data_IF_095854683223
#
_entry.id   IF_095854683223
#
_cell.length_a   1.000
_cell.length_b   1.000
_cell.length_c   1.000
_cell.angle_alpha   90.00
_cell.angle_beta   90.00
_cell.angle_gamma   90.00
#
_symmetry.space_group_name_H-M   'P 1'
#
loop_
_entity.id
_entity.type
_entity.pdbx_description
1 polymer ?
#
# COMPACT_ATOMS: atom_id res chain seq x y z
N UNK A 1 7.75 -59.15 -43.84
CA UNK A 1 6.49 -59.07 -44.63
C UNK A 1 4.94 -59.16 -44.01
N UNK A 2 4.08 -58.30 -44.62
CA UNK A 2 2.99 -58.37 -44.06
C UNK A 2 3.00 -56.81 -42.47
N UNK A 3 2.67 -55.40 -43.04
CA UNK A 3 1.17 -54.87 -43.72
C UNK A 3 0.38 -54.98 -43.53
N UNK A 4 0.29 -53.43 -43.03
CA UNK A 4 -1.14 -53.16 -42.55
C UNK A 4 -1.53 -51.51 -42.71
N UNK A 5 -1.24 -50.96 -43.75
CA UNK A 5 -2.03 -49.54 -43.81
C UNK A 5 -3.49 -49.95 -43.97
N UNK A 6 -4.05 -49.26 -43.37
CA UNK A 6 -5.57 -49.39 -43.19
C UNK A 6 -6.38 -48.41 -42.53
N UNK A 7 -7.19 -47.30 -41.94
CA UNK A 7 -7.90 -46.35 -43.08
C UNK A 7 -8.14 -45.42 -42.16
N UNK A 8 -8.60 -44.59 -42.91
CA UNK A 8 -8.83 -42.99 -42.16
C UNK A 8 -10.23 -43.41 -41.06
N UNK A 9 -9.72 -43.21 -39.91
CA UNK A 9 -11.07 -42.58 -38.99
C UNK A 9 -10.89 -40.93 -38.90
N UNK A 10 -11.48 -40.24 -39.56
CA UNK A 10 -12.05 -38.71 -39.30
C UNK A 10 -12.38 -38.59 -37.79
N UNK A 11 -11.27 -38.36 -36.70
CA UNK A 11 -11.51 -38.04 -35.41
C UNK A 11 -12.03 -36.42 -35.52
N UNK A 12 -13.93 -36.29 -35.52
CA UNK A 12 -14.04 -35.23 -35.24
C UNK A 12 -13.97 -34.34 -34.13
N UNK A 13 -13.16 -33.79 -34.09
CA UNK A 13 -12.45 -33.02 -33.00
C UNK A 13 -13.86 -32.15 -32.60
N UNK A 14 -14.43 -33.20 -31.64
CA UNK A 14 -14.99 -32.33 -30.11
C UNK A 14 -13.66 -31.82 -29.26
N UNK A 15 -13.65 -30.79 -30.16
CA UNK A 15 -12.81 -29.67 -28.77
C UNK A 15 -14.29 -29.42 -28.05
N UNK A 16 -14.48 -29.87 -27.23
CA UNK A 16 -15.16 -29.50 -25.99
C UNK A 16 -14.16 -28.21 -25.54
N UNK A 17 -14.83 -27.06 -25.62
CA UNK A 17 -14.27 -25.69 -25.41
C UNK A 17 -14.22 -25.96 -24.32
N UNK A 18 -13.02 -25.04 -22.98
CA UNK A 18 -12.97 -25.26 -21.87
C UNK A 18 -13.79 -23.77 -22.11
N UNK A 19 -15.14 -23.67 -21.79
CA UNK A 19 -15.90 -22.67 -21.39
C UNK A 19 -17.16 -23.75 -20.67
N UNK A 20 -16.04 -23.79 -19.41
CA UNK A 20 -16.87 -24.14 -17.84
C UNK A 20 -17.00 -22.73 -17.74
N UNK A 21 -18.26 -22.43 -17.55
CA UNK A 21 -18.56 -21.08 -16.36
C UNK A 21 -18.58 -21.52 -15.32
N UNK A 22 -16.77 -21.35 -14.92
CA UNK A 22 -16.50 -21.76 -13.15
C UNK A 22 -17.17 -20.31 -12.45
N UNK A 23 -17.97 -20.58 -11.83
CA UNK A 23 -18.73 -19.63 -10.57
C UNK A 23 -17.58 -18.60 -10.20
N UNK A 24 -17.80 -17.99 -9.76
CA UNK A 24 -16.42 -17.13 -8.99
C UNK A 24 -16.11 -17.77 -7.92
N UNK A 25 -14.84 -17.82 -7.30
CA UNK A 25 -14.80 -18.50 -5.95
C UNK A 25 -14.99 -17.56 -5.20
N UNK A 26 -16.26 -18.42 -3.99
CA UNK A 26 -16.28 -17.21 -2.89
C UNK A 26 -14.87 -16.90 -2.13
N UNK A 27 -15.04 -15.09 -1.67
CA UNK A 27 -16.35 -14.31 -1.65
C UNK A 27 -16.27 -13.39 -3.14
N UNK A 28 -15.70 -13.76 -4.25
CA UNK A 28 -15.75 -13.17 -5.37
C UNK A 28 -17.17 -13.11 -6.05
N UNK A 29 -17.59 -12.30 -6.55
CA UNK A 29 -18.98 -12.02 -7.25
C UNK A 29 -18.45 -12.24 -8.70
N UNK A 30 -19.24 -12.10 -10.12
CA UNK A 30 -19.15 -12.07 -11.15
C UNK A 30 -20.09 -10.93 -12.19
N UNK A 31 -18.88 -10.05 -12.16
CA UNK A 31 -19.54 -8.55 -12.99
C UNK A 31 -18.66 -9.11 -14.32
N UNK A 32 -19.78 -9.19 -15.54
CA UNK A 32 -19.38 -8.88 -16.80
C UNK A 32 -18.81 -10.20 -17.35
N UNK A 33 -18.54 -11.34 -16.42
CA UNK A 33 -17.77 -12.28 -16.40
C UNK A 33 -16.37 -12.16 -15.77
N UNK A 34 -16.12 -11.15 -15.41
CA UNK A 34 -14.81 -11.01 -14.45
C UNK A 34 -15.26 -11.03 -12.97
N UNK A 35 -14.17 -12.04 -11.84
CA UNK A 35 -14.67 -11.69 -10.65
C UNK A 35 -14.21 -10.94 -10.01
N UNK A 36 -14.76 -10.13 -9.23
CA UNK A 36 -14.67 -9.05 -8.50
C UNK A 36 -14.79 -9.03 -6.86
N UNK A 37 -13.91 -8.87 -5.96
CA UNK A 37 -14.74 -8.82 -4.13
C UNK A 37 -15.08 -7.56 -4.07
N UNK A 38 -17.06 -7.63 -4.48
CA UNK A 38 -17.45 -6.79 -3.92
C UNK A 38 -17.43 -5.66 -2.86
N UNK A 39 -16.64 -6.67 -1.90
CA UNK A 39 -16.50 -5.95 0.10
C UNK A 39 -15.31 -4.95 -0.17
N UNK A 40 -14.66 -5.08 -1.44
CA UNK A 40 -13.20 -4.54 -1.23
C UNK A 40 -13.03 -3.76 -2.19
N UNK A 41 -13.68 -4.53 -3.61
CA UNK A 41 -13.43 -3.46 -5.23
C UNK A 41 -14.11 -2.25 -4.99
N UNK A 42 -13.05 -1.02 -5.13
CA UNK A 42 -13.62 0.30 -4.88
C UNK A 42 -14.53 0.36 -6.72
N UNK A 43 -14.05 -0.51 -7.69
CA UNK A 43 -14.95 0.13 -8.66
C UNK A 43 -16.18 -0.99 -9.14
N UNK A 44 -16.37 -1.99 -7.96
CA UNK A 44 -17.27 -2.57 -8.16
C UNK A 44 -18.02 -2.60 -6.27
N UNK A 45 -18.07 -1.95 -5.82
CA UNK A 45 -18.49 -2.21 -4.67
C UNK A 45 -19.71 -2.11 -4.09
N UNK A 46 -20.12 -3.55 -3.18
CA UNK A 46 -21.35 -3.53 -3.02
C UNK A 46 -22.41 -4.27 -3.94
N UNK A 47 -22.10 -3.85 -5.24
CA UNK A 47 -22.75 -4.18 -6.12
C UNK A 47 -21.89 -4.08 -7.94
N UNK A 48 -22.23 -5.00 -9.11
CA UNK A 48 -21.26 -4.89 -10.44
C UNK A 48 -21.48 -3.46 -10.81
N UNK A 49 -20.01 -2.85 -10.75
CA UNK A 49 -19.77 -1.20 -11.66
C UNK A 49 -20.58 0.04 -10.52
N UNK A 50 -20.73 -0.55 -9.48
CA UNK A 50 -20.66 0.78 -8.56
C UNK A 50 -19.21 1.28 -8.20
N UNK A 51 -18.96 1.98 -8.42
CA UNK A 51 -17.54 2.43 -8.27
C UNK A 51 -17.82 3.50 -7.52
N UNK A 52 -16.83 3.96 -6.12
CA UNK A 52 -16.69 4.52 -5.34
C UNK A 52 -16.45 6.30 -5.47
N UNK A 53 -17.19 6.82 -5.45
CA UNK A 53 -16.23 8.35 -5.59
C UNK A 53 -15.11 9.24 -5.16
N UNK A 54 -14.54 10.19 -5.36
CA UNK A 54 -13.34 10.43 -5.24
C UNK A 54 -13.00 10.73 -3.64
N UNK A 55 -12.12 9.52 -2.63
CA UNK A 55 -11.61 10.38 -1.66
C UNK A 55 -12.29 8.93 -0.94
N UNK A 56 -12.96 7.93 -1.49
CA UNK A 56 -14.04 7.16 -1.08
C UNK A 56 -12.95 5.56 -1.37
N UNK A 57 -13.03 4.46 -0.21
CA UNK A 57 -12.75 2.85 -0.34
C UNK A 57 -14.06 2.60 -0.60
N UNK A 58 -13.74 1.04 -0.44
CA UNK A 58 -14.79 0.08 -0.56
C UNK A 58 -14.87 -0.50 0.71
N UNK A 59 -15.25 -0.40 1.75
CA UNK A 59 -15.23 -1.20 3.20
C UNK A 59 -16.27 -2.24 3.36
N UNK A 60 -16.39 -3.20 3.66
CA UNK A 60 -17.61 -4.15 3.25
C UNK A 60 -18.19 -3.95 2.64
N UNK A 61 -18.35 -3.67 1.02
CA UNK A 61 -19.65 -3.29 0.56
C UNK A 61 -20.30 -2.19 0.42
N UNK A 62 -19.51 -1.14 0.94
CA UNK A 62 -20.07 0.03 1.25
C UNK A 62 -18.73 1.32 0.90
N UNK A 63 -19.42 2.28 -0.26
CA UNK A 63 -18.17 3.47 0.01
C UNK A 63 -18.30 4.19 0.99
N UNK A 64 -17.14 4.38 1.53
CA UNK A 64 -16.89 5.40 2.73
C UNK A 64 -15.78 6.10 2.63
N UNK A 65 -16.21 8.14 3.22
CA UNK A 65 -15.24 8.28 2.86
C UNK A 65 -13.75 8.17 3.57
N UNK A 66 -12.69 7.77 3.27
CA UNK A 66 -11.21 7.38 3.85
C UNK A 66 -10.66 8.58 3.51
N UNK A 67 -9.71 9.88 4.46
CA UNK A 67 -8.98 11.13 3.72
C UNK A 67 -7.44 9.93 3.53
N UNK A 68 -7.62 8.38 3.50
CA UNK A 68 -6.54 8.25 3.03
C UNK A 68 -6.98 7.45 1.71
N UNK A 69 -7.98 7.72 1.38
CA UNK A 69 -8.53 6.69 -0.09
C UNK A 69 -7.81 6.45 -1.48
N UNK A 70 -7.13 7.91 -1.61
CA UNK A 70 -5.88 7.79 -2.18
C UNK A 70 -4.82 7.14 -2.17
N UNK A 71 -4.42 6.80 -1.04
CA UNK A 71 -3.44 5.50 -0.57
C UNK A 71 -3.50 3.99 -1.01
N UNK A 72 -5.02 3.79 -0.48
CA UNK A 72 -5.57 2.32 -0.26
C UNK A 72 -5.30 1.31 -2.14
N UNK A 73 -5.06 2.25 -3.16
CA UNK A 73 -4.93 1.29 -4.13
C UNK A 73 -3.45 1.61 -5.06
N UNK A 74 -2.63 1.52 -3.66
CA UNK A 74 -1.00 2.17 -3.92
C UNK A 74 -0.37 0.72 -4.06
N UNK A 75 0.48 0.31 -5.06
CA UNK A 75 1.20 -0.79 -4.83
C UNK A 75 2.85 -0.59 -5.07
N UNK A 76 3.13 -1.74 -4.76
CA UNK A 76 4.56 -1.97 -5.04
C UNK A 76 5.42 -0.95 -4.19
N UNK A 77 5.19 -1.15 -2.78
CA UNK A 77 5.68 -0.14 -1.77
C UNK A 77 4.92 -0.58 -0.01
N UNK A 78 4.72 -0.28 0.80
CA UNK A 78 4.30 -0.47 2.02
C UNK A 78 3.62 0.99 2.79
N UNK A 79 2.96 1.02 3.73
CA UNK A 79 2.26 1.28 4.54
C UNK A 79 3.29 1.09 6.43
N UNK A 80 3.86 2.24 6.29
CA UNK A 80 4.76 2.34 7.09
C UNK A 80 4.45 3.56 8.96
N UNK A 81 3.77 2.75 9.64
CA UNK A 81 3.31 3.55 10.55
C UNK A 81 5.00 3.71 11.71
N UNK A 82 4.82 5.38 11.51
CA UNK A 82 5.83 5.59 12.97
C UNK A 82 4.74 6.43 14.13
N UNK A 83 5.85 5.95 15.54
CA UNK A 83 5.35 6.34 16.64
C UNK A 83 6.46 7.55 17.27
N UNK A 84 6.08 8.81 16.81
CA UNK A 84 7.49 9.84 17.50
C UNK A 84 6.46 10.86 18.56
N UNK A 85 7.29 10.79 19.73
CA UNK A 85 6.90 12.01 20.87
C UNK A 85 5.21 11.53 21.45
N UNK A 86 4.78 10.17 20.99
CA UNK A 86 3.30 9.95 21.19
C UNK A 86 2.35 10.33 20.50
N UNK A 87 2.45 10.91 19.14
CA UNK A 87 2.14 11.17 17.83
C UNK A 87 2.35 9.77 16.90
N UNK A 88 1.66 9.63 15.75
CA UNK A 88 1.74 8.53 14.99
C UNK A 88 1.90 9.38 13.44
N UNK A 89 2.72 8.99 12.40
CA UNK A 89 2.80 9.70 10.72
C UNK A 89 2.65 8.21 10.20
N UNK A 90 1.53 8.08 9.51
CA UNK A 90 1.53 7.17 8.70
C UNK A 90 2.28 7.47 7.19
N UNK A 91 3.36 6.48 6.68
CA UNK A 91 3.61 7.14 5.29
C UNK A 91 3.81 5.89 4.07
N UNK A 92 3.04 5.72 3.37
CA UNK A 92 3.79 5.31 1.99
C UNK A 92 5.05 5.63 1.49
N UNK A 93 5.94 4.22 1.97
CA UNK A 93 7.03 4.09 1.40
C UNK A 93 7.51 3.04 0.58
N UNK A 94 8.23 3.81 -0.62
CA UNK A 94 8.47 3.01 -2.00
C UNK A 94 10.39 2.62 -2.05
N UNK A 95 10.55 2.89 -1.05
CA UNK A 95 12.45 2.42 -0.67
C UNK A 95 12.50 1.13 -0.27
N UNK A 96 12.95 -0.12 -1.26
CA UNK A 96 12.99 -1.35 -0.52
C UNK A 96 13.55 -1.72 0.80
N UNK A 97 14.95 -0.97 1.02
CA UNK A 97 15.76 -1.02 1.73
C UNK A 97 15.08 -0.75 3.16
N UNK A 98 14.50 0.38 2.62
CA UNK A 98 14.09 1.34 4.14
C UNK A 98 13.01 0.16 4.61
N UNK A 99 11.83 -0.13 4.02
CA UNK A 99 10.81 -1.16 4.42
C UNK A 99 11.35 -2.53 5.02
N UNK A 100 12.45 -3.35 3.83
CA UNK A 100 12.98 -4.81 4.90
C UNK A 100 13.42 -4.26 5.94
N UNK A 101 13.64 -2.92 6.38
CA UNK A 101 14.49 -2.86 7.81
C UNK A 101 13.73 -2.25 8.91
N UNK A 102 12.65 -1.48 8.58
CA UNK A 102 11.41 -1.37 9.58
C UNK A 102 10.35 -2.38 9.34
N UNK A 103 10.28 -3.62 8.67
CA UNK A 103 9.81 -4.89 8.75
C UNK A 103 10.68 -5.54 10.09
N UNK A 104 12.06 -5.63 9.75
CA UNK A 104 12.83 -6.33 10.83
C UNK A 104 12.47 -6.13 12.42
N UNK A 105 12.48 -3.92 12.34
CA UNK A 105 12.41 -3.50 13.47
C UNK A 105 10.92 -3.96 14.18
N UNK A 106 9.69 -4.11 13.49
CA UNK A 106 8.69 -4.43 13.94
C UNK A 106 8.78 -5.92 14.75
N UNK A 107 9.72 -7.02 14.02
CA UNK A 107 9.46 -8.49 14.23
C UNK A 107 10.32 -8.21 15.38
N UNK A 108 11.63 -6.97 15.58
CA UNK A 108 12.10 -7.49 16.52
C UNK A 108 12.65 -6.18 17.17
N UNK A 109 11.85 -5.57 18.19
CA UNK A 109 11.93 -3.84 18.22
C UNK A 109 13.20 -3.70 19.54
N UNK A 110 14.17 -4.86 20.36
CA UNK A 110 15.49 -5.09 20.76
C UNK A 110 16.69 -5.04 19.82
N UNK A 111 16.05 -5.04 18.46
CA UNK A 111 17.19 -4.78 17.42
C UNK A 111 18.61 -3.64 17.30
N UNK A 112 19.63 -4.06 17.62
CA UNK A 112 20.66 -2.70 17.75
C UNK A 112 21.15 -2.48 16.26
N UNK A 113 21.31 -0.93 16.01
CA UNK A 113 21.30 -0.85 14.83
C UNK A 113 20.67 0.88 14.41
N UNK A 114 21.12 1.26 13.28
CA UNK A 114 20.78 2.35 12.73
C UNK A 114 19.32 2.85 13.00
N UNK A 115 18.73 3.45 13.85
CA UNK A 115 17.25 3.48 13.59
C UNK A 115 16.44 4.82 13.51
N UNK A 116 17.32 5.93 13.22
CA UNK A 116 16.48 7.07 12.85
C UNK A 116 16.52 7.04 11.30
N UNK A 117 14.80 7.12 11.66
CA UNK A 117 13.92 7.10 9.75
C UNK A 117 14.53 8.64 9.81
N UNK A 118 14.87 8.88 8.29
CA UNK A 118 15.02 10.07 7.67
C UNK A 118 14.11 10.15 6.78
N UNK A 119 13.71 11.40 6.24
CA UNK A 119 12.76 11.40 5.41
C UNK A 119 13.11 13.00 4.79
N UNK A 120 12.87 13.37 3.53
CA UNK A 120 12.69 15.09 3.09
C UNK A 120 11.24 15.13 3.31
N UNK A 121 10.66 16.45 3.62
CA UNK A 121 9.54 16.36 3.58
C UNK A 121 8.55 17.14 2.52
N UNK A 122 7.47 17.08 2.42
CA UNK A 122 6.75 17.90 1.64
C UNK A 122 5.80 18.00 1.82
N UNK A 123 5.56 19.45 1.08
CA UNK A 123 3.86 20.43 1.30
C UNK A 123 3.24 19.15 1.14
N UNK A 124 2.08 19.70 1.81
CA UNK A 124 0.84 18.88 2.07
C UNK A 124 0.53 17.44 2.50
N UNK A 125 -0.90 17.29 2.85
CA UNK A 125 -0.92 15.70 3.11
C UNK A 125 -1.08 14.82 2.14
N UNK A 126 -0.34 13.34 2.64
CA UNK A 126 -0.38 12.00 1.92
C UNK A 126 -0.99 11.08 2.17
N UNK A 127 -0.88 9.98 2.74
CA UNK A 127 -1.64 8.86 3.24
C UNK A 127 -2.27 9.08 4.56
N UNK A 128 -2.03 10.22 5.05
CA UNK A 128 -2.21 10.14 6.71
C UNK A 128 -2.67 12.06 6.39
N UNK A 129 -4.23 11.99 6.63
CA UNK A 129 -4.48 13.69 6.17
C UNK A 129 -4.65 14.22 8.01
N UNK A 130 -4.03 13.51 8.73
CA UNK A 130 -4.38 14.33 10.24
C UNK A 130 -2.41 15.39 9.89
N UNK A 131 -1.84 15.42 9.04
CA UNK A 131 -0.89 16.39 8.97
C UNK A 131 -1.11 16.98 7.95
N UNK A 132 -0.70 18.25 7.79
CA UNK A 132 -0.55 19.16 5.77
C UNK A 132 1.09 18.99 5.79
N UNK A 133 1.35 17.88 5.95
CA UNK A 133 2.83 17.71 5.01
C UNK A 133 2.77 16.33 5.44
N UNK A 134 3.91 15.70 4.78
CA UNK A 134 3.93 14.36 4.63
C UNK A 134 5.71 13.90 4.25
N UNK A 135 5.87 12.70 4.84
CA UNK A 135 7.20 12.28 4.74
C UNK A 135 7.38 12.00 3.33
N UNK A 136 8.28 12.15 2.70
CA UNK A 136 8.62 11.43 0.75
C UNK A 136 8.85 10.34 0.44
N UNK A 137 7.90 9.50 -0.10
CA UNK A 137 7.94 8.16 0.13
C UNK A 137 9.43 7.59 -0.65
N UNK A 138 10.02 8.02 -1.44
CA UNK A 138 11.38 7.69 -2.39
C UNK A 138 12.49 7.85 -1.62
N UNK A 139 12.67 8.98 -0.65
CA UNK A 139 13.43 9.01 0.27
C UNK A 139 13.61 8.84 1.61
N UNK A 140 12.94 8.22 2.05
CA UNK A 140 13.39 7.30 3.31
C UNK A 140 14.13 5.92 3.34
N UNK A 141 15.35 6.49 4.43
CA UNK A 141 16.36 5.91 4.78
C UNK A 141 16.43 5.51 6.11
N UNK A 142 17.37 4.73 6.58
CA UNK A 142 17.91 4.69 8.00
C UNK A 142 19.30 5.28 7.97
N UNK A 143 19.67 6.27 9.09
CA UNK A 143 20.83 6.62 9.33
C UNK A 143 21.56 6.03 10.61
N UNK A 144 22.69 6.55 10.90
CA UNK A 144 23.73 5.78 12.26
C UNK A 144 23.66 6.82 12.97
N UNK A 145 22.47 7.35 13.79
CA UNK A 145 21.77 8.54 14.29
C UNK A 145 21.74 9.78 13.03
N UNK A 146 21.14 11.00 13.77
CA UNK A 146 20.64 11.91 12.93
C UNK A 146 21.12 13.27 13.51
N UNK A 147 21.54 14.27 13.42
CA UNK A 147 21.32 15.81 14.32
C UNK A 147 20.13 16.00 14.76
N UNK A 148 20.23 17.19 15.78
CA UNK A 148 18.92 17.54 16.22
C UNK A 148 18.07 18.12 15.86
N UNK A 149 18.71 18.68 14.82
CA UNK A 149 18.15 19.69 13.97
C UNK A 149 16.66 19.58 13.02
N UNK A 150 17.31 18.28 12.66
CA UNK A 150 16.17 17.60 12.03
C UNK A 150 15.42 16.79 12.65
N UNK A 151 15.38 16.63 13.50
CA UNK A 151 14.11 15.93 15.09
C UNK A 151 13.37 16.97 15.44
N UNK A 152 12.04 16.38 15.42
CA UNK A 152 10.99 17.47 15.56
C UNK A 152 9.73 16.13 16.03
N UNK A 153 9.00 16.68 17.09
CA UNK A 153 7.39 15.74 16.99
C UNK A 153 6.21 15.95 15.74
N UNK A 154 5.61 15.63 15.66
CA UNK A 154 4.99 15.32 14.37
C UNK A 154 3.89 17.06 14.42
N UNK A 155 3.39 16.83 15.54
CA UNK A 155 2.33 18.33 16.38
C UNK A 155 3.44 19.25 16.69
N UNK A 156 4.86 19.52 16.27
CA UNK A 156 5.72 20.95 16.12
C UNK A 156 6.02 21.12 14.77
N UNK A 157 5.93 20.16 13.69
CA UNK A 157 6.40 20.27 12.28
C UNK A 157 5.32 20.74 11.99
N UNK A 158 4.02 20.62 12.51
CA UNK A 158 2.45 20.66 12.25
C UNK A 158 2.15 21.76 12.30
N UNK A 159 2.78 22.68 13.43
CA UNK A 159 2.79 23.95 14.23
C UNK A 159 3.33 25.15 12.97
N UNK A 160 4.40 24.75 12.45
CA UNK A 160 4.82 25.73 11.13
C UNK A 160 5.33 25.02 9.88
N UNK A 161 4.58 23.98 9.05
CA UNK A 161 5.12 22.67 8.00
C UNK A 161 5.96 23.75 7.09
N UNK A 162 5.37 24.78 6.40
CA UNK A 162 5.71 25.29 5.50
C UNK A 162 7.30 25.99 6.02
N UNK A 163 7.46 26.68 7.48
CA UNK A 163 8.63 26.78 7.73
C UNK A 163 9.79 25.80 7.68
N UNK A 164 8.99 24.32 8.34
CA UNK A 164 10.05 23.63 8.59
C UNK A 164 10.59 22.76 7.23
N UNK A 165 9.73 22.57 6.27
CA UNK A 165 9.88 22.41 4.77
C UNK A 165 11.08 23.24 3.81
N UNK A 166 10.67 24.68 4.06
CA UNK A 166 11.45 25.17 3.79
C UNK A 166 12.94 25.80 4.53
N UNK A 167 12.98 25.61 5.67
CA UNK A 167 14.46 25.98 6.37
C UNK A 167 15.29 24.43 6.49
N UNK A 168 14.51 23.55 7.13
CA UNK A 168 15.32 22.35 7.14
C UNK A 168 15.21 21.36 5.80
N UNK A 169 13.99 20.98 5.59
CA UNK A 169 13.69 19.98 4.34
C UNK A 169 13.78 18.58 4.75
N UNK A 170 14.28 18.72 5.75
CA UNK A 170 14.47 17.31 6.10
C UNK A 170 14.14 16.13 7.64
N UNK A 171 13.29 15.09 8.01
CA UNK A 171 12.50 15.08 9.29
C UNK A 171 13.60 13.35 9.58
N UNK A 172 13.91 13.65 11.02
CA UNK A 172 14.61 12.40 11.51
C UNK A 172 14.31 12.30 12.84
N UNK A 173 12.87 11.90 13.11
CA UNK A 173 12.52 11.89 14.23
C UNK A 173 13.48 10.86 15.27
N UNK A 174 13.58 10.17 16.82
CA UNK A 174 13.74 9.74 17.30
C UNK A 174 12.13 8.69 17.39
N UNK A 175 12.33 8.03 16.04
CA UNK A 175 10.78 6.85 15.91
C UNK A 175 11.03 5.99 16.44
N UNK A 176 9.67 5.38 16.42
CA UNK A 176 9.32 3.58 16.72
C UNK A 176 8.73 3.34 15.64
N UNK A 177 9.13 2.25 14.97
CA UNK A 177 8.47 1.42 13.85
C UNK A 177 7.39 0.76 14.10
N UNK A 178 6.30 0.97 14.16
CA UNK A 178 4.96 0.62 15.30
C UNK A 178 4.33 -0.75 14.29
N UNK A 179 4.42 -0.15 12.76
CA UNK A 179 3.78 -1.53 11.67
C UNK A 179 3.78 -1.13 10.74
N UNK A 180 4.09 -2.28 9.89
CA UNK A 180 4.58 -1.82 8.23
C UNK A 180 3.53 -3.10 7.21
N UNK A 181 2.70 -2.34 6.54
CA UNK A 181 1.69 -3.31 5.66
C UNK A 181 2.43 -3.21 3.91
N UNK A 182 2.79 -4.00 3.44
CA UNK A 182 3.16 -3.98 2.34
C UNK A 182 1.47 -4.00 1.06
N UNK A 183 1.54 -3.17 0.09
CA UNK A 183 0.80 -3.48 -0.88
C UNK A 183 1.22 -3.94 -1.92
#
# INVERSE_FOLDING_TARGET
MHGARWGVIAAVLAASGCFDTEPCPAPLEACGGICYDLRTDRLHCGECGNACGGGEVCLSGACVSDPNAACVSRSGGAFVTLGVCGDTVKAWIVAPDFISRAEALVADPASPGPSVPTFDLRDGSDCDAQWSWSPSPATARFADGAPTSCSACPSSVQADPAGWIAQVGVWCPPARVLAVHRQ
#
